data_IF_219057323106
#
_entry.id   IF_219057323106
#
_cell.length_a   1.000
_cell.length_b   1.000
_cell.length_c   1.000
_cell.angle_alpha   90.00
_cell.angle_beta   90.00
_cell.angle_gamma   90.00
#
_symmetry.space_group_name_H-M   'P 1'
#
loop_
_entity.id
_entity.type
_entity.pdbx_description
1 polymer ?
#
# COMPACT_ATOMS: atom_id res chain seq x y z
N UNK A 1 -9.40 14.75 17.49
CA UNK A 1 -9.51 13.58 16.51
C UNK A 1 -10.56 12.90 17.50
N UNK A 2 -11.54 12.38 16.72
CA UNK A 2 -12.45 11.17 16.79
C UNK A 2 -11.38 10.29 16.91
N UNK A 3 -11.50 9.21 18.06
CA UNK A 3 -10.80 7.65 17.74
C UNK A 3 -10.88 7.16 17.03
N UNK A 4 -12.13 7.34 16.13
CA UNK A 4 -12.53 6.71 14.77
C UNK A 4 -11.55 6.91 13.66
N UNK A 5 -11.35 8.81 13.52
CA UNK A 5 -10.83 9.26 12.67
C UNK A 5 -9.31 8.21 12.84
N UNK A 6 -8.98 8.46 14.11
CA UNK A 6 -7.22 8.22 14.27
C UNK A 6 -7.29 6.72 13.93
N UNK A 7 -7.79 5.53 14.53
CA UNK A 7 -8.02 4.37 13.62
C UNK A 7 -7.67 4.24 12.31
N UNK A 8 -8.98 4.67 11.58
CA UNK A 8 -8.95 4.91 10.06
C UNK A 8 -7.58 5.46 9.43
N UNK A 9 -7.01 6.24 10.14
CA UNK A 9 -5.55 6.52 9.38
C UNK A 9 -4.46 5.38 9.68
N UNK A 10 -4.46 4.97 11.41
CA UNK A 10 -3.54 4.06 11.30
C UNK A 10 -3.84 2.74 10.44
N UNK A 11 -5.15 2.37 10.23
CA UNK A 11 -5.97 1.17 9.26
C UNK A 11 -5.20 1.24 7.75
N UNK A 12 -5.12 2.53 7.18
CA UNK A 12 -4.72 2.68 6.03
C UNK A 12 -2.83 3.14 6.16
N UNK A 13 -2.20 3.74 7.30
CA UNK A 13 -0.80 4.01 7.20
C UNK A 13 -0.13 2.25 7.37
N UNK A 14 -0.63 1.51 7.96
CA UNK A 14 0.15 0.27 8.01
C UNK A 14 0.33 -0.83 6.69
N UNK A 15 -0.80 -0.78 6.10
CA UNK A 15 -0.84 -1.70 4.65
C UNK A 15 0.60 -0.93 3.50
N UNK A 16 0.43 0.52 3.52
CA UNK A 16 0.54 1.61 2.97
C UNK A 16 2.47 1.27 3.19
N UNK A 17 2.74 0.86 4.53
CA UNK A 17 4.60 0.44 4.71
C UNK A 17 4.98 -0.52 4.66
N UNK A 18 3.60 -1.74 4.32
CA UNK A 18 3.60 -3.12 4.33
C UNK A 18 4.02 -3.31 2.78
N UNK A 19 3.66 -2.53 2.11
CA UNK A 19 3.25 -2.22 0.50
C UNK A 19 4.69 -1.65 0.03
N UNK A 20 4.91 -0.52 0.94
CA UNK A 20 6.43 0.30 0.39
C UNK A 20 7.42 -0.79 0.60
N UNK A 21 7.64 -1.50 1.87
CA UNK A 21 8.29 -2.52 2.27
C UNK A 21 8.35 -3.70 0.90
N UNK A 22 7.38 -3.95 0.64
CA UNK A 22 7.45 -5.15 -0.67
C UNK A 22 8.04 -4.26 -1.69
N UNK A 23 7.93 -3.38 -2.47
CA UNK A 23 8.53 -2.70 -3.46
C UNK A 23 10.14 -2.58 -3.08
N UNK A 24 10.75 -2.25 -1.77
CA UNK A 24 11.93 -2.41 -1.85
C UNK A 24 12.56 -3.62 -1.83
N UNK A 25 11.48 -4.93 -0.90
CA UNK A 25 12.22 -5.94 -1.11
C UNK A 25 11.24 -7.02 -1.92
N UNK A 26 11.46 -6.52 -3.02
CA UNK A 26 10.96 -7.07 -4.62
C UNK A 26 11.11 -8.57 -4.32
N UNK A 27 11.89 -9.65 -3.57
CA UNK A 27 11.63 -10.84 -3.63
C UNK A 27 11.24 -11.94 -3.02
N UNK A 28 10.31 -10.60 -1.45
CA UNK A 28 9.33 -11.63 -1.19
C UNK A 28 8.18 -11.49 -1.52
N UNK A 29 8.32 -10.77 -3.14
CA UNK A 29 6.68 -10.91 -4.10
C UNK A 29 6.67 -11.95 -4.83
N UNK A 30 7.90 -12.68 -4.55
CA UNK A 30 8.40 -13.89 -5.66
C UNK A 30 8.80 -14.72 -5.03
N UNK A 31 8.36 -16.25 -4.21
CA UNK A 31 9.00 -17.52 -3.68
C UNK A 31 9.82 -18.25 -4.74
N UNK A 32 11.41 -18.47 -4.26
CA UNK A 32 12.45 -19.32 -5.08
C UNK A 32 11.91 -20.16 -6.04
N UNK A 33 11.74 -19.98 -7.57
CA UNK A 33 11.30 -20.91 -8.45
C UNK A 33 10.83 -20.16 -9.63
N UNK A 34 10.36 -18.50 -9.11
CA UNK A 34 10.21 -17.85 -10.17
C UNK A 34 10.71 -16.65 -11.07
N UNK A 35 12.09 -16.58 -10.79
CA UNK A 35 12.97 -15.98 -10.95
C UNK A 35 13.08 -15.88 -12.25
N UNK A 36 12.57 -16.71 -12.58
CA UNK A 36 12.48 -16.72 -14.92
C UNK A 36 11.65 -16.11 -15.56
N UNK A 37 10.01 -15.95 -14.54
CA UNK A 37 8.81 -15.82 -14.66
C UNK A 37 8.76 -14.44 -14.53
N UNK A 38 9.74 -13.32 -15.68
CA UNK A 38 10.02 -11.93 -15.53
C UNK A 38 8.42 -11.29 -15.91
N UNK A 39 7.41 -11.41 -16.54
CA UNK A 39 6.14 -11.13 -16.32
C UNK A 39 5.39 -10.81 -15.00
N UNK A 40 5.30 -12.44 -14.52
CA UNK A 40 4.85 -12.41 -13.13
C UNK A 40 5.39 -11.68 -12.01
N UNK A 41 6.74 -11.05 -12.17
CA UNK A 41 7.61 -10.10 -11.43
C UNK A 41 7.29 -8.56 -11.77
N UNK A 42 7.03 -8.29 -12.32
CA UNK A 42 6.35 -7.04 -13.35
C UNK A 42 4.94 -6.94 -12.93
N UNK A 43 4.38 -7.88 -13.54
CA UNK A 43 2.69 -7.79 -12.79
C UNK A 43 2.19 -7.47 -11.29
N UNK A 44 3.38 -8.69 -10.37
CA UNK A 44 3.39 -8.61 -9.02
C UNK A 44 3.56 -6.84 -7.94
N UNK A 45 4.47 -6.16 -8.70
CA UNK A 45 5.09 -5.45 -8.41
C UNK A 45 3.91 -3.74 -8.59
N UNK A 46 3.53 -4.41 -10.22
CA UNK A 46 2.71 -3.50 -10.36
C UNK A 46 1.43 -3.12 -9.66
N UNK A 47 0.74 -4.28 -9.27
CA UNK A 47 -0.28 -4.18 -8.43
C UNK A 47 0.04 -3.79 -6.97
N UNK A 48 1.15 -4.28 -6.27
CA UNK A 48 1.49 -3.64 -5.75
C UNK A 48 1.41 -1.98 -5.76
N UNK A 49 2.06 -1.48 -6.76
CA UNK A 49 2.11 -0.15 -6.79
C UNK A 49 0.95 0.88 -6.95
N UNK A 50 -0.06 0.23 -7.62
CA UNK A 50 -1.43 0.52 -7.63
C UNK A 50 -1.84 0.76 -6.59
N UNK A 51 -1.97 -0.51 -5.62
CA UNK A 51 -2.47 -0.38 -4.12
C UNK A 51 -2.26 0.84 -3.55
N UNK A 52 -0.70 1.01 -3.34
CA UNK A 52 -0.43 1.92 -2.60
C UNK A 52 -1.02 3.30 -3.11
N UNK A 53 -1.01 3.77 -4.72
CA UNK A 53 -1.53 4.65 -5.09
C UNK A 53 -3.07 4.72 -4.72
N UNK A 54 -3.92 4.04 -4.52
CA UNK A 54 -5.12 3.79 -4.26
C UNK A 54 -5.50 3.79 -2.38
N UNK A 55 -4.36 3.47 -1.59
CA UNK A 55 -4.36 3.60 -0.42
C UNK A 55 -4.13 5.02 -0.06
N UNK A 56 -3.07 5.27 -0.45
CA UNK A 56 -2.64 7.30 -0.59
C UNK A 56 -3.57 8.01 -0.67
N UNK A 57 -4.38 7.84 -1.83
CA UNK A 57 -5.40 8.55 -1.84
C UNK A 57 -6.67 8.75 -1.18
N UNK A 58 -7.15 7.63 -0.20
CA UNK A 58 -8.05 6.54 0.42
C UNK A 58 -7.69 7.99 1.96
N UNK A 59 -5.87 7.42 1.85
CA UNK A 59 -5.99 8.63 3.40
C UNK A 59 -6.38 9.84 3.32
N UNK A 60 -5.63 10.28 1.62
CA UNK A 60 -5.51 11.71 1.34
C UNK A 60 -7.32 12.35 1.53
N UNK A 61 -8.45 11.53 1.25
CA UNK A 61 -9.67 11.60 1.59
C UNK A 61 -10.19 11.98 3.00
N UNK A 62 -9.50 11.19 3.62
CA UNK A 62 -10.12 11.06 4.84
C UNK A 62 -8.86 12.11 6.18
N UNK A 63 -8.33 12.86 5.49
CA UNK A 63 -7.14 13.97 6.01
C UNK A 63 -7.90 14.96 5.58
N UNK A 64 -8.51 15.66 4.78
CA UNK A 64 -9.58 16.92 4.03
C UNK A 64 -10.56 16.39 4.50
N UNK A 65 -11.98 15.44 4.77
CA UNK A 65 -13.03 15.01 5.58
C UNK A 65 -12.28 15.59 7.13
N UNK A 66 -11.55 15.39 7.14
CA UNK A 66 -11.06 15.96 8.82
C UNK A 66 -10.88 17.54 9.21
N UNK A 67 -9.98 17.88 8.16
CA UNK A 67 -9.72 19.14 8.05
C UNK A 67 -10.83 20.15 8.15
N UNK A 68 -12.01 19.81 7.29
CA UNK A 68 -13.30 20.35 6.66
C UNK A 68 -14.36 20.27 8.03
N UNK A 69 -13.58 19.81 9.28
CA UNK A 69 -14.64 19.85 10.55
C UNK A 69 -13.87 20.06 11.67
#
# INVERSE_FOLDING_TARGET
MSNKSTLAVFLIAIPILIAAFLIINPDLLLSGGYELALDGFVLSRTLVIIFILYMLFKLGLILVKQSDK
#
